data_IF_855469436183
#
_entry.id   IF_855469436183
#
_cell.length_a   1.000
_cell.length_b   1.000
_cell.length_c   1.000
_cell.angle_alpha   90.00
_cell.angle_beta   90.00
_cell.angle_gamma   90.00
#
_symmetry.space_group_name_H-M   'P 1'
#
loop_
_entity.id
_entity.type
_entity.pdbx_description
1 polymer ?
#
# COMPACT_ATOMS: atom_id res chain seq x y z
N UNK A 1 9.61 -11.28 30.79
CA UNK A 1 10.39 -11.63 29.80
C UNK A 1 11.64 -10.10 29.95
N UNK A 2 12.62 -10.66 29.89
CA UNK A 2 14.02 -9.93 29.73
C UNK A 2 13.65 -8.52 28.68
N UNK A 3 13.87 -7.25 29.05
CA UNK A 3 13.70 -6.27 28.19
C UNK A 3 14.18 -6.29 26.55
N UNK A 4 15.64 -7.09 26.89
CA UNK A 4 16.08 -7.56 25.26
C UNK A 4 15.66 -8.22 24.27
N UNK A 5 14.71 -9.80 25.23
CA UNK A 5 13.57 -11.04 24.53
C UNK A 5 12.69 -9.50 23.43
N UNK A 6 12.10 -8.74 24.48
CA UNK A 6 10.99 -7.70 23.87
C UNK A 6 10.91 -6.77 22.71
N UNK A 7 12.32 -6.45 22.74
CA UNK A 7 13.26 -5.41 21.87
C UNK A 7 13.48 -6.35 20.54
N UNK A 8 14.00 -7.55 20.65
CA UNK A 8 14.63 -8.62 19.80
C UNK A 8 13.26 -8.69 18.73
N UNK A 9 11.79 -9.24 19.51
CA UNK A 9 10.86 -9.47 19.24
C UNK A 9 10.46 -8.38 18.27
N UNK A 10 10.07 -6.94 18.84
CA UNK A 10 9.71 -5.96 18.33
C UNK A 10 10.50 -5.59 16.44
N UNK A 11 11.59 -5.93 16.87
CA UNK A 11 12.57 -5.55 15.80
C UNK A 11 12.48 -7.18 14.56
N UNK A 12 11.79 -8.21 14.82
CA UNK A 12 11.65 -9.21 14.30
C UNK A 12 10.36 -9.36 13.29
N UNK A 13 8.80 -8.93 14.02
CA UNK A 13 7.89 -8.20 13.65
C UNK A 13 7.69 -6.91 12.87
N UNK A 14 8.72 -6.11 12.82
CA UNK A 14 8.87 -5.11 12.23
C UNK A 14 9.51 -5.71 10.71
N UNK A 15 10.73 -6.34 10.65
CA UNK A 15 10.58 -6.91 9.62
C UNK A 15 9.63 -7.60 8.93
N UNK A 16 8.84 -8.84 9.40
CA UNK A 16 8.14 -9.19 8.77
C UNK A 16 6.62 -8.00 8.05
N UNK A 17 6.40 -6.95 8.77
CA UNK A 17 5.61 -5.93 7.70
C UNK A 17 6.15 -5.53 7.07
N UNK A 18 7.50 -5.13 7.41
CA UNK A 18 8.39 -4.46 5.91
C UNK A 18 8.09 -5.62 4.75
N UNK A 19 8.44 -6.94 5.12
CA UNK A 19 7.96 -7.81 4.10
C UNK A 19 6.56 -7.79 3.28
N UNK A 20 5.57 -7.71 4.24
CA UNK A 20 4.55 -7.37 3.65
C UNK A 20 4.23 -6.24 2.52
N UNK A 21 4.84 -5.00 2.71
CA UNK A 21 5.32 -4.22 2.17
C UNK A 21 5.71 -4.47 0.69
N UNK A 22 6.78 -4.80 0.54
CA UNK A 22 7.75 -5.44 -0.43
C UNK A 22 7.07 -6.30 -1.36
N UNK A 23 6.20 -7.45 -0.71
CA UNK A 23 5.56 -8.49 -1.62
C UNK A 23 4.24 -7.40 -2.44
N UNK A 24 3.89 -6.36 -1.49
CA UNK A 24 2.64 -5.44 -2.50
C UNK A 24 3.36 -4.82 -3.10
N UNK A 25 4.60 -4.43 -3.65
CA UNK A 25 5.53 -3.63 -4.72
C UNK A 25 5.93 -4.99 -5.74
N UNK A 26 6.04 -6.13 -5.41
CA UNK A 26 6.94 -7.06 -6.44
C UNK A 26 4.67 -7.43 -7.04
N UNK A 27 3.91 -7.70 -6.14
CA UNK A 27 2.69 -7.79 -6.81
C UNK A 27 2.45 -7.07 -7.99
N UNK A 28 2.65 -5.73 -8.18
CA UNK A 28 2.27 -4.83 -8.68
C UNK A 28 2.88 -5.11 -9.75
N UNK A 29 4.30 -5.10 -9.62
CA UNK A 29 5.41 -5.32 -10.37
C UNK A 29 5.24 -6.21 -11.38
N UNK A 30 4.71 -7.73 -10.83
CA UNK A 30 3.74 -8.56 -11.59
C UNK A 30 2.78 -8.88 -12.35
N UNK A 31 2.23 -7.75 -11.81
CA UNK A 31 1.06 -7.41 -12.38
C UNK A 31 -0.34 -8.59 -11.74
N UNK A 32 0.34 -9.59 -10.84
CA UNK A 32 -0.37 -10.81 -10.14
C UNK A 32 -1.55 -10.31 -8.95
N UNK A 33 -2.41 -10.31 -9.81
CA UNK A 33 -3.59 -9.76 -8.97
C UNK A 33 -4.50 -10.60 -7.62
N UNK A 34 -4.08 -12.04 -7.61
CA UNK A 34 -3.79 -12.74 -6.59
C UNK A 34 -2.85 -12.54 -5.47
N UNK A 35 -1.53 -12.07 -6.00
CA UNK A 35 -0.43 -11.88 -5.21
C UNK A 35 -0.73 -10.18 -3.98
N UNK A 36 -1.52 -9.28 -5.40
CA UNK A 36 -2.09 -8.47 -4.67
C UNK A 36 -3.40 -8.83 -3.42
N UNK A 37 -4.10 -9.32 -3.97
CA UNK A 37 -5.47 -9.49 -2.81
C UNK A 37 -4.37 -10.31 -1.35
N UNK A 38 -3.67 -11.13 -1.93
CA UNK A 38 -3.14 -11.97 -0.67
C UNK A 38 -2.78 -11.46 0.85
N UNK A 39 -2.21 -10.10 0.94
CA UNK A 39 -2.04 -9.67 2.64
C UNK A 39 -2.92 -9.11 3.05
N UNK A 40 -4.07 -9.13 2.17
CA UNK A 40 -5.70 -8.34 2.95
C UNK A 40 -6.40 -9.51 3.19
N UNK A 41 -7.53 -8.87 4.45
CA UNK A 41 -8.82 -9.25 4.53
C UNK A 41 -9.60 -9.24 3.78
N UNK A 42 -10.58 -10.50 3.82
CA UNK A 42 -11.71 -10.09 2.72
C UNK A 42 -12.68 -9.19 2.90
N UNK A 43 -12.35 -8.46 4.25
CA UNK A 43 -13.34 -7.10 4.76
C UNK A 43 -12.20 -6.28 5.26
N UNK A 44 -11.26 -5.68 4.32
CA UNK A 44 -10.38 -4.96 5.07
C UNK A 44 -11.16 -3.36 4.38
N UNK A 45 -11.13 -2.40 5.18
CA UNK A 45 -11.41 -1.21 4.86
C UNK A 45 -10.22 -0.43 4.02
N UNK A 46 -10.63 -0.50 2.71
CA UNK A 46 -9.40 0.17 1.47
C UNK A 46 -10.21 1.78 1.33
N UNK A 47 -9.72 2.81 1.37
CA UNK A 47 -9.79 4.15 1.03
C UNK A 47 -8.49 4.62 0.11
N UNK A 48 -9.14 4.32 -1.39
CA UNK A 48 -7.73 4.43 -2.55
C UNK A 48 -8.09 6.21 -2.99
N UNK A 49 -7.32 6.08 -3.72
CA UNK A 49 -7.07 7.48 -4.35
C UNK A 49 -8.47 8.09 -5.45
N UNK A 50 -8.98 6.69 -5.97
CA UNK A 50 -10.47 6.39 -6.81
C UNK A 50 -11.53 6.35 -6.25
N UNK A 51 -12.83 6.87 -6.57
CA UNK A 51 -13.90 6.18 -6.12
C UNK A 51 -14.39 4.59 -5.83
N UNK A 52 -14.98 4.19 -5.37
CA UNK A 52 -15.70 4.42 -3.66
C UNK A 52 -14.63 5.71 -3.11
N UNK A 53 -15.68 5.28 -1.97
CA UNK A 53 -15.44 6.72 -0.59
C UNK A 53 -14.51 5.38 0.25
N UNK A 54 -14.94 4.11 0.17
CA UNK A 54 -14.54 2.68 0.61
C UNK A 54 -14.53 1.27 -0.38
N UNK A 55 -13.44 0.92 -0.19
CA UNK A 55 -14.00 -0.30 -0.97
C UNK A 55 -13.84 -1.77 0.54
N UNK A 56 -14.51 -2.96 0.22
CA UNK A 56 -14.16 -3.92 1.32
C UNK A 56 -13.61 -5.01 0.56
N UNK A 57 -12.39 -5.26 1.16
CA UNK A 57 -11.44 -6.04 0.40
C UNK A 57 -10.40 -5.63 -0.74
N UNK A 58 -10.18 -6.67 -1.50
CA UNK A 58 -9.73 -6.76 -2.59
C UNK A 58 -10.62 -7.76 -3.90
N UNK A 59 -11.53 -6.72 -4.79
CA UNK A 59 -11.93 -6.95 -5.57
C UNK A 59 -11.39 -7.86 -7.02
N UNK A 60 -11.36 -8.72 -7.31
CA UNK A 60 -9.99 -9.85 -8.04
C UNK A 60 -10.52 -9.14 -9.39
N UNK A 61 -11.38 -8.62 -10.12
CA UNK A 61 -12.08 -8.41 -11.26
C UNK A 61 -11.89 -7.24 -11.73
N UNK A 62 -12.19 -6.07 -10.20
CA UNK A 62 -12.11 -4.55 -10.94
C UNK A 62 -10.02 -4.54 -10.68
N UNK A 63 -9.67 -5.25 -9.96
CA UNK A 63 -8.21 -5.25 -9.80
C UNK A 63 -7.42 -5.61 -10.95
N UNK A 64 -8.02 -6.13 -11.38
CA UNK A 64 -7.46 -7.26 -12.85
C UNK A 64 -7.50 -6.29 -14.06
N UNK A 65 -9.21 -5.76 -13.84
CA UNK A 65 -9.32 -4.59 -15.03
C UNK A 65 -8.33 -3.22 -14.70
N UNK A 66 -8.02 -3.02 -13.46
CA UNK A 66 -7.35 -1.77 -13.41
C UNK A 66 -4.99 -2.27 -13.58
N UNK A 67 -5.30 -3.07 -13.22
CA UNK A 67 -3.50 -3.20 -13.66
C UNK A 67 -3.71 -3.98 -15.44
N UNK A 68 -4.53 -4.25 -16.12
CA UNK A 68 -4.67 -4.17 -17.45
C UNK A 68 -4.90 -3.31 -18.08
N UNK A 69 -5.38 -2.14 -17.75
CA UNK A 69 -4.98 -0.83 -18.13
C UNK A 69 -3.38 -0.12 -18.39
N UNK A 70 -2.36 -0.83 -17.36
CA UNK A 70 -0.87 -0.47 -17.55
C UNK A 70 -0.18 -0.97 -18.85
N UNK A 71 0.73 -0.52 -19.63
CA UNK A 71 1.65 -0.88 -20.47
C UNK A 71 2.94 -1.65 -19.63
N UNK A 72 3.33 -2.48 -19.56
CA UNK A 72 4.36 -3.42 -18.89
C UNK A 72 3.89 -3.01 -17.06
N UNK A 73 5.61 -2.90 -16.69
CA UNK A 73 5.12 -3.33 -14.90
C UNK A 73 4.94 -1.98 -14.07
N UNK A 74 3.69 -2.14 -13.26
CA UNK A 74 3.88 -0.66 -12.35
C UNK A 74 5.06 -0.80 -11.47
N UNK A 75 5.69 0.20 -11.45
CA UNK A 75 7.08 0.64 -9.96
C UNK A 75 6.25 0.60 -8.99
N UNK A 76 6.47 0.42 -7.74
CA UNK A 76 5.85 0.72 -6.47
C UNK A 76 7.67 0.92 -5.96
N UNK A 77 7.29 2.58 -5.05
CA UNK A 77 8.85 2.66 -4.42
C UNK A 77 8.48 2.91 -3.34
N UNK A 78 8.31 2.11 -1.91
CA UNK A 78 8.42 3.00 -0.70
C UNK A 78 9.34 3.84 -0.12
N UNK A 79 8.96 4.63 0.75
CA UNK A 79 9.71 5.91 1.29
C UNK A 79 9.51 5.56 2.56
N UNK A 80 10.42 5.70 3.42
CA UNK A 80 9.83 6.52 5.25
C UNK A 80 9.11 5.58 5.78
N UNK A 81 9.03 4.41 5.76
CA UNK A 81 7.96 3.50 6.29
C UNK A 81 8.62 3.32 7.74
N UNK A 82 7.54 3.73 8.57
CA UNK A 82 7.81 3.74 10.12
C UNK A 82 6.57 2.73 10.68
N UNK A 83 7.09 1.98 11.29
CA UNK A 83 6.32 0.71 11.59
C UNK A 83 6.07 0.53 13.32
N UNK A 84 4.96 0.31 13.43
CA UNK A 84 4.65 0.50 15.26
C UNK A 84 4.04 -1.19 15.64
N UNK A 85 3.81 -1.44 16.08
CA UNK A 85 3.67 -3.15 16.92
C UNK A 85 3.27 -2.66 18.23
N UNK A 86 1.67 -3.47 18.42
CA UNK A 86 1.63 -3.47 19.87
C UNK A 86 0.62 -4.94 20.30
N UNK A 87 1.75 -6.49 20.36
CA UNK A 87 0.59 -7.52 20.43
C UNK A 87 0.24 -8.05 19.18
N UNK A 88 -0.72 -8.19 18.81
CA UNK A 88 -1.53 -8.70 17.59
C UNK A 88 -1.95 -7.37 16.41
N UNK A 89 -1.57 -6.13 16.95
CA UNK A 89 -2.05 -4.90 15.64
C UNK A 89 -0.64 -4.42 15.55
N UNK A 90 -0.53 -4.01 14.11
CA UNK A 90 0.55 -2.98 14.03
C UNK A 90 -0.51 -1.77 12.71
N UNK A 91 0.67 -1.01 13.00
CA UNK A 91 0.10 0.18 11.87
C UNK A 91 1.54 0.89 11.39
N UNK A 92 1.24 1.25 10.14
CA UNK A 92 2.76 1.51 9.31
C UNK A 92 1.99 2.76 8.94
N UNK A 93 3.23 4.04 8.44
CA UNK A 93 2.49 4.65 7.37
C UNK A 93 4.11 5.27 6.32
N UNK A 94 4.18 5.76 5.54
CA UNK A 94 5.04 6.76 4.92
C UNK A 94 4.71 7.03 3.57
N UNK A 95 5.85 7.29 2.38
CA UNK A 95 5.45 7.41 1.33
C UNK A 95 5.81 6.39 0.05
N UNK A 96 4.70 6.29 -0.88
CA UNK A 96 4.74 5.46 -1.88
C UNK A 96 4.82 6.56 -2.82
N UNK A 97 5.75 5.84 -4.16
CA UNK A 97 6.22 6.55 -5.03
C UNK A 97 5.35 5.45 -6.23
N UNK A 98 4.64 5.93 -7.54
CA UNK A 98 3.94 4.89 -8.49
C UNK A 98 4.40 5.65 -9.90
N UNK A 99 5.16 4.51 -10.25
CA UNK A 99 5.93 4.98 -11.59
C UNK A 99 5.21 3.75 -12.64
N UNK A 100 4.67 4.42 -13.57
CA UNK A 100 3.79 3.58 -14.84
C UNK A 100 3.53 4.26 -16.30
N UNK A 101 3.74 3.09 -17.03
CA UNK A 101 2.67 4.15 -18.36
C UNK A 101 1.34 3.28 -18.58
N UNK A 102 0.26 3.96 -18.93
CA UNK A 102 -1.02 3.83 -19.30
C UNK A 102 -0.99 2.87 -20.97
N UNK A 103 -1.26 2.32 -21.31
CA UNK A 103 -1.89 1.72 -22.58
C UNK A 103 -2.10 2.82 -23.25
N UNK A 104 -2.06 3.04 -24.14
CA UNK A 104 -1.68 4.08 -25.51
C UNK A 104 -1.93 5.52 -24.86
N UNK A 105 -1.10 5.84 -23.78
CA UNK A 105 -0.24 6.89 -22.64
C UNK A 105 1.14 7.04 -23.94
N UNK A 106 1.22 8.67 -24.17
CA UNK A 106 2.59 8.84 -24.59
C UNK A 106 3.49 9.02 -23.52
N UNK A 107 3.10 9.61 -22.15
CA UNK A 107 4.28 9.51 -21.23
C UNK A 107 3.59 8.66 -19.89
N UNK A 108 4.94 8.24 -19.29
CA UNK A 108 4.56 7.41 -17.79
C UNK A 108 4.32 8.52 -17.11
N UNK A 109 3.24 7.98 -16.16
CA UNK A 109 2.59 8.37 -14.89
C UNK A 109 3.94 8.30 -13.47
N UNK A 110 3.92 9.16 -12.90
CA UNK A 110 5.08 9.14 -11.74
C UNK A 110 4.48 10.16 -10.68
N UNK A 111 3.98 9.90 -9.82
CA UNK A 111 3.81 10.57 -8.10
C UNK A 111 3.86 9.80 -6.92
N UNK A 112 3.97 10.94 -6.05
CA UNK A 112 4.00 10.58 -4.91
C UNK A 112 2.95 10.60 -4.32
N UNK A 113 2.44 9.73 -3.11
CA UNK A 113 0.97 9.39 -2.01
C UNK A 113 1.27 8.84 -1.04
N UNK A 114 0.96 9.38 -0.02
CA UNK A 114 0.78 9.04 1.54
C UNK A 114 0.16 7.54 1.61
N UNK A 115 0.56 6.72 2.42
CA UNK A 115 0.17 5.09 2.44
C UNK A 115 0.02 4.94 4.44
N UNK A 116 -0.66 4.36 4.39
CA UNK A 116 -0.98 3.85 5.84
C UNK A 116 -1.47 2.54 5.92
N UNK A 117 -0.70 1.56 6.64
CA UNK A 117 -1.55 0.38 6.48
C UNK A 117 -1.97 -0.35 8.22
N UNK A 118 -2.97 -0.91 8.25
CA UNK A 118 -3.68 -1.30 10.21
C UNK A 118 -2.72 -2.75 9.62
N UNK A 119 -2.74 -3.13 10.58
CA UNK A 119 -2.51 -4.69 9.97
C UNK A 119 -3.02 -5.82 11.14
N UNK A 120 -3.58 -6.62 11.41
CA UNK A 120 -3.52 -7.99 12.84
C UNK A 120 -2.88 -8.81 11.94
N UNK A 121 -2.44 -9.32 13.12
CA UNK A 121 -1.72 -11.18 13.45
C UNK A 121 -2.99 -11.64 13.30
N UNK A 122 -3.75 -12.69 12.15
CA UNK A 122 -4.25 -13.56 12.03
C UNK A 122 -3.75 -14.70 11.68
N UNK A 123 -4.06 -16.11 12.11
CA UNK A 123 -3.31 -17.57 12.32
C UNK A 123 -1.60 -17.48 12.41
N UNK A 124 -1.09 -16.43 12.90
CA UNK A 124 0.38 -15.80 12.97
C UNK A 124 1.10 -15.25 11.85
N UNK A 125 -0.05 -14.76 11.12
CA UNK A 125 0.34 -13.67 9.79
C UNK A 125 0.06 -12.64 9.89
N UNK A 126 0.82 -11.45 9.33
CA UNK A 126 0.23 -10.65 9.42
C UNK A 126 -0.88 -10.09 8.28
N UNK A 127 -2.11 -9.65 8.53
CA UNK A 127 -3.06 -9.34 7.77
C UNK A 127 -3.37 -7.59 7.34
N UNK A 128 -3.77 -7.06 6.41
CA UNK A 128 -3.91 -5.59 5.80
C UNK A 128 -5.60 -5.47 6.28
N UNK A 129 -5.79 -5.03 7.62
CA UNK A 129 -7.29 -5.11 7.70
C UNK A 129 -7.81 -3.42 7.43
N UNK A 130 -6.98 -2.02 6.92
CA UNK A 130 -7.40 -1.22 6.41
C UNK A 130 -6.25 -0.90 5.85
N UNK A 131 -6.08 -0.02 4.40
CA UNK A 131 -5.12 1.18 3.95
C UNK A 131 -5.52 1.91 3.84
N UNK A 132 -5.23 3.24 3.51
CA UNK A 132 -5.54 4.41 3.49
C UNK A 132 -4.06 5.28 2.33
N UNK A 133 -4.97 4.98 1.05
CA UNK A 133 -3.69 6.29 0.54
C UNK A 133 -4.49 7.72 0.29
N UNK A 134 -3.30 8.33 0.13
CA UNK A 134 -4.12 10.23 -0.04
C UNK A 134 -3.00 10.55 -1.30
N UNK A 135 -2.98 11.69 -1.96
CA UNK A 135 -2.53 12.34 -2.33
C UNK A 135 -2.97 14.06 -2.01
N UNK A 136 -2.26 15.03 -1.37
CA UNK A 136 -3.14 16.20 -1.08
C UNK A 136 -3.21 17.34 -2.26
N UNK A 137 -4.81 18.14 -1.78
CA UNK A 137 -5.01 18.85 -3.10
C UNK A 137 -4.50 20.12 -2.31
N UNK A 138 -4.25 21.06 -3.81
CA UNK A 138 -3.77 22.71 -4.05
C UNK A 138 -5.18 22.95 -3.03
N UNK A 139 -4.96 23.91 -1.89
CA UNK A 139 -6.12 25.47 -1.46
C UNK A 139 -6.05 25.91 -2.10
N UNK A 140 -5.79 26.90 -3.24
CA UNK A 140 -5.47 28.03 -3.87
C UNK A 140 -6.29 27.64 -4.68
N UNK A 141 -7.70 27.20 -4.95
CA UNK A 141 -9.03 27.60 -5.51
C UNK A 141 -8.92 26.33 -6.48
N UNK A 142 -8.17 25.65 -7.11
CA UNK A 142 -7.98 24.93 -8.38
C UNK A 142 -8.10 23.43 -7.62
N UNK A 143 -8.27 22.97 -6.33
CA UNK A 143 -8.57 21.46 -6.42
C UNK A 143 -7.41 20.51 -6.45
N UNK A 144 -6.72 21.12 -7.96
CA UNK A 144 -5.78 19.96 -8.42
C UNK A 144 -5.08 19.03 -7.33
N UNK A 145 -5.26 17.83 -7.71
CA UNK A 145 -4.01 16.88 -6.50
C UNK A 145 -2.68 17.26 -7.40
N UNK A 146 -1.61 17.51 -5.74
CA UNK A 146 -0.47 18.23 -5.61
C UNK A 146 0.60 16.70 -6.15
N UNK A 147 0.78 15.99 -7.78
CA UNK A 147 1.49 15.37 -7.79
C UNK A 147 2.52 15.55 -8.24
N UNK A 148 2.66 16.76 -8.00
CA UNK A 148 4.63 17.72 -8.30
C UNK A 148 5.23 17.25 -7.01
N UNK A 149 4.46 17.25 -5.71
CA UNK A 149 5.23 17.03 -4.71
C UNK A 149 6.02 15.77 -4.29
N UNK A 150 7.03 15.80 -3.85
CA UNK A 150 8.18 14.90 -3.63
C UNK A 150 8.33 14.64 -1.71
N UNK A 151 8.75 13.81 -0.95
CA UNK A 151 9.33 13.98 0.23
C UNK A 151 10.59 14.44 0.21
#
# INVERSE_FOLDING_TARGET
MSTAVMQDQAAKEKVEILAVIDGMKRARHDKNVHHVAAPYTADAAIFNLAPPLVHRGIDIAETQEWLDTWDGPIEITPQDFEVSVSGDIAFCHGYMRMDGTKKGADQPVSFWMRETLCLERRQGEWRIVHEHTSVPFYMDGSLRPAFDLKP
#
